data_IF_470315710270
#
_entry.id   IF_470315710270
#
_cell.length_a   1.000
_cell.length_b   1.000
_cell.length_c   1.000
_cell.angle_alpha   90.00
_cell.angle_beta   90.00
_cell.angle_gamma   90.00
#
_symmetry.space_group_name_H-M   'P 1'
#
loop_
_entity.id
_entity.type
_entity.pdbx_description
1 polymer ?
#
# COMPACT_ATOMS: atom_id res chain seq x y z
N UNK A 1 21.33 22.73 -13.05
CA UNK A 1 21.60 22.06 -12.04
C UNK A 1 22.58 20.45 -13.60
N UNK A 2 23.41 20.17 -12.72
CA UNK A 2 24.32 18.87 -13.30
C UNK A 2 23.43 17.61 -13.00
N UNK A 3 24.05 16.60 -13.26
CA UNK A 3 23.80 15.28 -13.45
C UNK A 3 23.62 14.81 -11.89
N UNK A 4 24.30 14.96 -11.38
CA UNK A 4 24.86 14.89 -10.07
C UNK A 4 23.48 15.73 -8.99
N UNK A 5 23.21 16.58 -9.21
CA UNK A 5 21.72 17.74 -8.75
C UNK A 5 20.83 16.85 -8.61
N UNK A 6 20.70 16.54 -10.10
CA UNK A 6 19.02 15.71 -10.80
C UNK A 6 19.15 14.93 -10.46
N UNK A 7 20.30 13.81 -10.10
CA UNK A 7 20.10 12.23 -8.88
C UNK A 7 19.78 12.46 -7.60
N UNK A 8 20.53 13.43 -7.11
CA UNK A 8 19.76 14.03 -5.72
C UNK A 8 18.41 14.50 -5.01
N UNK A 9 18.08 15.02 -6.20
CA UNK A 9 16.83 15.15 -5.73
C UNK A 9 15.52 14.05 -6.22
N UNK A 10 16.16 13.60 -7.38
CA UNK A 10 15.22 12.53 -7.30
C UNK A 10 15.65 11.75 -6.30
N UNK A 11 16.43 11.42 -6.13
CA UNK A 11 16.37 10.44 -4.50
C UNK A 11 15.72 10.62 -3.63
N UNK A 12 15.57 12.34 -3.36
CA UNK A 12 14.97 13.19 -2.36
C UNK A 12 13.41 12.76 -2.58
N UNK A 13 12.91 13.42 -3.80
CA UNK A 13 11.59 12.93 -4.11
C UNK A 13 11.04 11.63 -3.84
N UNK A 14 11.95 10.61 -3.96
CA UNK A 14 11.31 9.14 -3.84
C UNK A 14 11.18 8.71 -2.72
N UNK A 15 12.42 9.65 -1.61
CA UNK A 15 12.17 9.32 -0.04
C UNK A 15 11.30 10.48 0.46
N UNK A 16 10.77 11.10 0.40
CA UNK A 16 9.44 11.71 0.31
C UNK A 16 7.81 10.91 0.36
N UNK A 17 8.11 10.57 -1.30
CA UNK A 17 6.86 9.59 -1.36
C UNK A 17 6.85 8.41 -0.52
N UNK A 18 7.63 7.53 -0.52
CA UNK A 18 7.80 6.55 0.34
C UNK A 18 7.65 6.51 2.01
N UNK A 19 7.67 7.68 2.69
CA UNK A 19 7.43 8.28 3.85
C UNK A 19 6.03 9.13 3.72
N UNK A 20 5.32 9.60 2.73
CA UNK A 20 4.15 10.00 2.79
C UNK A 20 3.00 9.27 2.92
N UNK A 21 3.56 8.06 2.10
CA UNK A 21 2.93 6.63 1.60
C UNK A 21 2.25 5.71 3.24
N UNK A 22 3.65 5.58 3.64
CA UNK A 22 3.96 4.99 5.04
C UNK A 22 2.96 6.22 5.76
N UNK A 23 3.08 6.95 5.83
CA UNK A 23 2.38 8.40 7.06
C UNK A 23 0.90 7.87 6.49
N UNK A 24 0.50 7.80 5.84
CA UNK A 24 -1.09 7.70 5.26
C UNK A 24 -1.48 6.42 5.49
N UNK A 25 -0.81 5.32 5.51
CA UNK A 25 -0.91 4.08 6.10
C UNK A 25 -1.29 3.43 7.11
N UNK A 26 -0.21 4.37 7.89
CA UNK A 26 -0.22 4.43 9.43
C UNK A 26 -1.11 5.00 10.43
N UNK A 27 -1.09 6.55 9.89
CA UNK A 27 -2.56 7.29 10.43
C UNK A 27 -3.80 6.62 10.11
N UNK A 28 -4.16 6.12 9.10
CA UNK A 28 -5.35 6.08 8.13
C UNK A 28 -5.99 4.38 8.45
N UNK A 29 -5.22 3.68 8.34
CA UNK A 29 -5.29 1.88 8.12
C UNK A 29 -4.20 1.23 9.04
N UNK A 30 -3.95 2.00 9.88
CA UNK A 30 -2.84 0.80 10.75
C UNK A 30 -3.70 0.83 12.21
N UNK A 31 -4.54 -0.37 12.36
CA UNK A 31 -5.29 -0.64 13.38
C UNK A 31 -4.34 -0.85 14.57
N UNK A 32 -4.76 -0.21 15.86
CA UNK A 32 -4.26 -0.46 17.31
C UNK A 32 -4.09 -1.42 17.69
N UNK A 33 -3.36 -2.73 18.26
CA UNK A 33 -3.36 -3.80 18.88
C UNK A 33 -4.42 -4.32 19.40
N UNK A 34 -5.26 -3.41 20.31
CA UNK A 34 -6.51 -3.15 21.14
C UNK A 34 -7.84 -1.71 20.28
N UNK A 35 -8.68 -2.28 19.97
CA UNK A 35 -9.52 -1.49 19.60
C UNK A 35 -8.85 0.45 19.69
N UNK A 36 -9.19 0.89 20.78
CA UNK A 36 -8.56 1.82 21.46
C UNK A 36 -7.24 1.87 21.92
N UNK A 37 -6.26 0.98 22.50
CA UNK A 37 -5.01 1.26 23.30
C UNK A 37 -4.18 0.23 22.55
N UNK A 38 -3.00 0.14 23.14
CA UNK A 38 -1.45 -0.46 22.22
C UNK A 38 -1.08 -0.03 20.76
N UNK A 39 0.07 -0.20 20.87
CA UNK A 39 1.29 0.09 20.16
C UNK A 39 0.14 -0.06 18.75
N UNK A 40 1.04 0.76 17.65
CA UNK A 40 0.67 0.45 16.55
C UNK A 40 1.41 -0.78 15.65
N UNK A 41 1.54 -1.36 14.87
CA UNK A 41 2.35 -2.25 14.25
C UNK A 41 3.55 -0.99 13.29
N UNK A 42 4.85 -1.42 13.33
CA UNK A 42 5.10 -1.08 12.52
C UNK A 42 5.17 -0.96 11.13
N UNK A 43 5.56 -0.21 10.09
CA UNK A 43 4.63 0.13 9.02
C UNK A 43 5.69 0.15 8.33
N UNK A 44 6.04 -0.54 7.25
CA UNK A 44 7.47 -1.02 6.90
C UNK A 44 7.13 -1.17 5.16
N UNK A 45 7.60 -1.05 4.61
CA UNK A 45 8.05 -1.48 2.86
C UNK A 45 7.65 -3.15 2.43
N UNK A 46 7.76 -3.91 3.49
CA UNK A 46 8.03 -5.12 3.57
C UNK A 46 6.17 -5.55 4.15
N UNK A 47 6.06 -4.34 4.83
CA UNK A 47 4.34 -4.96 5.41
C UNK A 47 3.70 -4.97 4.15
N UNK A 48 2.61 -6.22 4.43
CA UNK A 48 1.82 -6.75 3.48
C UNK A 48 -0.23 -6.24 4.13
N UNK A 49 -0.46 -5.75 3.26
CA UNK A 49 -1.82 -4.65 3.41
C UNK A 49 -2.68 -5.88 3.89
N UNK A 50 -2.62 -7.33 3.47
CA UNK A 50 -3.72 -8.05 3.45
C UNK A 50 -3.28 -8.75 5.21
N UNK A 51 -2.23 -9.00 5.27
CA UNK A 51 -2.20 -9.88 6.04
C UNK A 51 -1.20 -10.07 7.05
N UNK A 52 -0.65 -8.36 6.93
CA UNK A 52 -0.33 -7.68 8.08
C UNK A 52 -0.99 -6.83 8.97
N UNK A 53 -1.72 -6.03 7.83
CA UNK A 53 -2.65 -4.69 8.35
C UNK A 53 -4.21 -5.07 8.91
N UNK A 54 -4.78 -6.28 8.16
CA UNK A 54 -5.90 -6.94 8.75
C UNK A 54 -7.11 -6.31 8.65
N UNK A 55 -7.15 -5.33 7.45
CA UNK A 55 -8.53 -4.79 7.29
C UNK A 55 -9.09 -5.08 6.52
N UNK A 56 -10.64 -5.23 6.78
CA UNK A 56 -11.80 -5.90 5.90
C UNK A 56 -11.68 -5.18 4.73
N UNK A 57 -12.20 -6.48 3.81
CA UNK A 57 -12.31 -5.89 2.28
C UNK A 57 -12.44 -4.41 1.64
N UNK A 58 -13.55 -3.88 2.80
CA UNK A 58 -14.30 -2.61 2.31
C UNK A 58 -13.32 -1.44 2.43
N UNK A 59 -12.06 -1.58 3.86
CA UNK A 59 -11.16 -1.00 4.31
C UNK A 59 -9.73 -1.31 2.98
N UNK A 60 -9.46 -2.40 2.71
CA UNK A 60 -8.57 -2.30 1.31
C UNK A 60 -8.96 -1.32 0.09
N UNK A 61 -10.29 -1.79 -0.37
CA UNK A 61 -10.90 -0.64 -1.15
C UNK A 61 -10.35 0.20 -1.10
N UNK A 62 -11.02 0.80 0.17
CA UNK A 62 -10.95 2.54 0.51
C UNK A 62 -9.44 2.67 0.42
N UNK A 63 -8.64 2.06 0.87
CA UNK A 63 -6.98 2.01 1.29
C UNK A 63 -6.60 2.65 -0.59
N UNK A 64 -7.02 1.49 -1.47
CA UNK A 64 -6.22 1.41 -2.70
C UNK A 64 -6.91 2.63 -3.49
N UNK A 65 -8.42 2.77 -3.50
CA UNK A 65 -8.79 3.81 -4.25
C UNK A 65 -8.27 5.50 -3.94
N UNK A 66 -8.03 5.44 -2.82
CA UNK A 66 -7.93 6.57 -2.15
C UNK A 66 -6.42 6.96 -1.99
N UNK A 67 -5.01 5.51 -2.39
CA UNK A 67 -3.88 5.83 -2.77
C UNK A 67 -3.69 6.45 -4.27
N UNK A 68 -4.72 5.25 -5.18
CA UNK A 68 -4.42 5.64 -6.72
C UNK A 68 -4.90 7.25 -6.71
N UNK A 69 -5.78 7.33 -6.09
CA UNK A 69 -6.36 9.08 -6.91
C UNK A 69 -5.54 9.93 -5.96
N UNK A 70 -4.50 9.50 -4.73
CA UNK A 70 -3.74 10.66 -3.92
C UNK A 70 -2.45 10.77 -4.44
N UNK A 71 -1.89 10.05 -5.08
CA UNK A 71 -0.47 9.78 -5.69
C UNK A 71 -0.65 10.01 -7.40
N UNK A 72 -1.55 9.94 -7.80
CA UNK A 72 -2.24 10.10 -8.73
C UNK A 72 -1.57 8.68 -10.26
N UNK A 73 -1.57 7.89 -9.60
CA UNK A 73 -1.28 6.50 -9.87
C UNK A 73 -2.03 5.78 -10.54
N UNK A 74 -1.62 5.76 -11.90
CA UNK A 74 -2.63 5.06 -13.42
C UNK A 74 -2.52 3.58 -12.65
N UNK A 75 -4.46 3.14 -12.15
CA UNK A 75 -4.35 1.53 -12.37
C UNK A 75 -4.19 0.84 -13.05
N UNK A 76 -4.17 0.28 -14.46
CA UNK A 76 -3.84 0.40 -15.65
C UNK A 76 -5.12 -0.92 -15.38
N UNK A 77 -4.29 -2.76 -15.14
CA UNK A 77 -5.06 -3.59 -15.03
C UNK A 77 -5.29 -3.88 -13.89
N UNK A 78 -4.94 -2.91 -12.89
CA UNK A 78 -4.84 -3.15 -11.55
C UNK A 78 -6.75 -3.74 -11.18
N UNK A 79 -6.64 -5.17 -10.78
CA UNK A 79 -7.80 -5.79 -10.06
C UNK A 79 -7.42 -6.09 -8.82
N UNK A 80 -8.57 -5.28 -7.85
CA UNK A 80 -8.46 -5.82 -6.32
C UNK A 80 -9.00 -7.13 -5.96
N UNK A 81 -9.29 -7.74 -6.18
CA UNK A 81 -9.99 -9.25 -6.41
C UNK A 81 -8.44 -10.28 -6.83
N UNK A 82 -7.27 -9.65 -7.38
CA UNK A 82 -5.88 -10.73 -7.31
C UNK A 82 -5.59 -10.61 -6.20
N UNK A 83 -5.99 -9.51 -4.76
CA UNK A 83 -5.19 -9.37 -3.85
C UNK A 83 -5.88 -9.41 -2.71
N UNK A 84 -7.43 -9.52 -2.76
CA UNK A 84 -8.08 -9.68 -1.93
C UNK A 84 -9.60 -10.11 -1.86
N UNK A 85 -9.54 -11.35 -1.84
CA UNK A 85 -10.86 -12.22 -2.00
C UNK A 85 -11.90 -11.91 -0.78
N UNK A 86 -13.21 -11.32 -0.87
CA UNK A 86 -13.68 -11.20 0.18
C UNK A 86 -14.17 -12.65 0.91
N UNK A 87 -13.89 -12.54 2.28
CA UNK A 87 -13.91 -14.11 3.26
C UNK A 87 -15.71 -13.49 3.11
N UNK A 88 -16.01 -14.81 2.48
CA UNK A 88 -17.39 -15.68 2.71
C UNK A 88 -17.49 -16.80 3.64
N UNK A 89 -18.74 -16.59 4.39
CA UNK A 89 -18.73 -17.90 5.40
C UNK A 89 -18.71 -19.30 4.79
N UNK A 90 -17.36 -19.90 5.06
CA UNK A 90 -16.80 -21.70 3.88
C UNK A 90 -15.90 -21.37 3.09
N UNK A 91 -15.48 -20.44 2.95
CA UNK A 91 -13.93 -20.21 1.90
C UNK A 91 -13.00 -21.05 2.44
N UNK A 92 -12.42 -22.23 1.34
CA UNK A 92 -11.75 -23.28 2.27
C UNK A 92 -10.14 -22.36 1.93
N UNK A 93 -8.82 -22.37 2.83
CA UNK A 93 -8.07 -22.30 2.29
C UNK A 93 -6.99 -22.76 1.91
N UNK A 94 -5.72 -22.81 1.32
CA UNK A 94 -5.11 -21.25 1.54
C UNK A 94 -6.08 -20.61 0.26
N UNK A 95 -6.09 -19.16 0.53
CA UNK A 95 -6.90 -18.58 -0.50
C UNK A 95 -5.84 -17.50 -1.83
N UNK A 96 -5.63 -18.15 -2.63
CA UNK A 96 -4.47 -17.62 -3.57
C UNK A 96 -4.53 -16.30 -3.81
N UNK A 97 -3.93 -15.64 -3.38
CA UNK A 97 -3.66 -14.09 -3.16
C UNK A 97 -2.39 -13.78 -3.60
N UNK A 98 -2.06 -13.01 -4.89
CA UNK A 98 -0.86 -12.33 -5.00
C UNK A 98 -0.46 -11.76 -3.73
N UNK A 99 0.71 -11.52 -3.41
CA UNK A 99 0.98 -10.42 -2.43
C UNK A 99 0.81 -9.20 -2.60
N UNK A 100 0.21 -8.22 -1.90
CA UNK A 100 0.44 -6.79 -2.37
C UNK A 100 1.15 -6.23 -0.41
N UNK A 101 2.06 -4.96 -1.00
CA UNK A 101 2.92 -4.90 -0.16
C UNK A 101 3.14 -3.62 -0.41
N UNK A 102 3.41 -2.49 0.99
CA UNK A 102 3.77 -1.31 0.82
C UNK A 102 4.77 -0.84 -0.42
N UNK A 103 5.99 -1.43 -0.38
CA UNK A 103 7.00 -0.86 -1.64
C UNK A 103 6.30 -1.17 -2.70
N UNK A 104 5.60 -2.04 -2.85
CA UNK A 104 4.67 -2.21 -4.17
C UNK A 104 4.13 -0.65 -4.78
N UNK A 105 3.36 0.26 -3.58
CA UNK A 105 2.66 1.24 -4.08
C UNK A 105 3.82 2.28 -3.62
N UNK A 106 4.90 2.38 -3.25
CA UNK A 106 5.87 3.54 -3.02
C UNK A 106 6.68 3.46 -4.41
N UNK A 107 6.66 2.42 -5.75
CA UNK A 107 7.28 1.96 -6.83
C UNK A 107 6.25 2.40 -7.73
N UNK A 108 5.41 2.18 -7.75
CA UNK A 108 3.87 2.50 -8.62
C UNK A 108 3.72 4.10 -8.26
N UNK A 109 3.81 4.54 -7.62
CA UNK A 109 3.35 6.03 -7.20
C UNK A 109 4.97 6.86 -7.72
N UNK A 110 5.95 6.77 -7.75
CA UNK A 110 7.29 6.76 -8.44
C UNK A 110 7.07 6.52 -9.80
N UNK A 111 6.80 5.66 -10.21
CA UNK A 111 6.48 5.60 -11.63
C UNK A 111 5.02 6.30 -12.03
N UNK A 112 4.15 6.61 -11.13
CA UNK A 112 2.82 7.21 -11.85
C UNK A 112 2.03 6.59 -12.47
N UNK A 113 2.13 4.89 -11.99
CA UNK A 113 1.69 3.73 -12.94
C UNK A 113 1.47 2.40 -11.65
N UNK A 114 0.49 1.81 -12.03
CA UNK A 114 0.61 0.60 -11.44
C UNK A 114 2.12 -0.93 -11.61
N UNK A 115 2.77 -0.96 -11.27
CA UNK A 115 3.68 -2.24 -11.93
C UNK A 115 3.88 -3.51 -12.01
N UNK A 116 2.44 -3.90 -11.20
CA UNK A 116 2.39 -4.90 -11.17
C UNK A 116 1.14 -6.12 -11.57
N UNK A 117 1.25 -6.64 -12.73
CA UNK A 117 0.38 -7.48 -13.31
C UNK A 117 0.03 -8.62 -13.10
#
# INVERSE_FOLDING_TARGET
MDATEIHTMDKLLMRDIEKEIIEFIERDYNPREYFLFGPKRPVTRDTRIRDDLKLVFEDNEELLQAYFSRWSVEPGSFEILDYFHPDYFGSKEPDPHKPLTIGMLVESAEAGRWLYE
#
